data_IF_450854497672
#
_entry.id   IF_450854497672
#
_cell.length_a   1.000
_cell.length_b   1.000
_cell.length_c   1.000
_cell.angle_alpha   90.00
_cell.angle_beta   90.00
_cell.angle_gamma   90.00
#
_symmetry.space_group_name_H-M   'P 1'
#
loop_
_entity.id
_entity.type
_entity.pdbx_description
1 polymer ?
#
# COMPACT_ATOMS: atom_id res chain seq x y z
N UNK A 1 -10.77 4.13 33.70
CA UNK A 1 -9.46 4.13 33.62
C UNK A 1 -9.27 2.23 33.98
N UNK A 2 -9.55 1.34 32.80
CA UNK A 2 -9.51 0.13 33.04
C UNK A 2 -7.61 -0.11 33.61
N UNK A 3 -7.36 -0.47 34.69
CA UNK A 3 -6.01 -1.00 34.98
C UNK A 3 -4.95 -1.82 33.56
N UNK A 4 -3.98 -0.75 33.13
CA UNK A 4 -2.79 -1.17 32.41
C UNK A 4 -2.33 -2.76 33.05
N UNK A 5 -2.44 -3.64 32.15
CA UNK A 5 -2.17 -5.10 33.07
C UNK A 5 -0.70 -5.76 32.16
N UNK A 6 0.16 -6.14 32.77
CA UNK A 6 1.09 -6.56 31.35
C UNK A 6 0.91 -8.33 32.29
N UNK A 7 1.06 -9.22 31.21
CA UNK A 7 0.89 -10.47 31.53
C UNK A 7 2.12 -11.02 30.21
N UNK A 8 2.49 -12.45 30.34
CA UNK A 8 3.41 -13.17 29.42
C UNK A 8 2.37 -14.06 28.89
N UNK A 9 2.88 -13.82 27.93
CA UNK A 9 1.19 -14.01 26.97
C UNK A 9 1.16 -15.72 26.70
N UNK A 10 2.41 -16.49 27.13
CA UNK A 10 2.53 -17.98 27.01
C UNK A 10 2.09 -18.41 27.94
N UNK A 11 2.35 -18.15 29.05
CA UNK A 11 1.40 -18.51 30.54
C UNK A 11 0.09 -18.09 30.79
N UNK A 12 -0.42 -17.06 30.06
CA UNK A 12 -1.82 -16.69 29.84
C UNK A 12 -2.78 -17.71 28.94
N UNK A 13 -1.76 -17.68 27.95
CA UNK A 13 -2.38 -19.06 26.81
C UNK A 13 -2.71 -20.24 27.52
N UNK A 14 -1.70 -20.73 28.60
CA UNK A 14 -0.99 -22.00 29.21
C UNK A 14 -2.32 -22.48 28.63
N UNK A 15 -2.65 -24.03 28.23
CA UNK A 15 -3.88 -25.02 28.34
C UNK A 15 -5.20 -24.81 28.07
N UNK A 16 -5.54 -23.46 27.14
CA UNK A 16 -6.24 -23.43 26.14
C UNK A 16 -6.30 -24.12 25.24
N UNK A 17 -7.28 -24.41 24.88
CA UNK A 17 -7.85 -25.20 23.46
C UNK A 17 -8.52 -24.58 22.56
N UNK A 18 -7.99 -24.49 21.87
CA UNK A 18 -9.22 -23.39 20.43
C UNK A 18 -9.37 -24.48 19.28
N UNK A 19 -10.90 -24.24 18.90
CA UNK A 19 -11.10 -24.92 17.79
C UNK A 19 -11.23 -23.91 15.91
N UNK A 20 -11.02 -25.22 14.94
CA UNK A 20 -10.85 -24.65 13.57
C UNK A 20 -11.19 -25.10 13.04
N UNK A 21 -11.70 -24.72 11.87
CA UNK A 21 -12.42 -25.72 10.89
C UNK A 21 -11.50 -26.22 9.74
N UNK A 22 -11.34 -27.17 9.04
CA UNK A 22 -10.34 -27.14 8.13
C UNK A 22 -11.03 -26.72 6.61
N UNK A 23 -10.23 -26.01 6.00
CA UNK A 23 -10.74 -25.50 4.44
C UNK A 23 -10.43 -26.13 3.37
N UNK A 24 -10.98 -26.51 2.39
CA UNK A 24 -10.24 -27.20 1.48
C UNK A 24 -9.01 -26.49 0.65
N UNK A 25 -9.12 -25.27 1.27
CA UNK A 25 -7.62 -24.57 0.26
C UNK A 25 -6.71 -25.03 1.55
N UNK A 26 -6.65 -24.56 2.99
CA UNK A 26 -5.91 -25.79 3.76
C UNK A 26 -5.37 -26.79 3.48
N UNK A 27 -5.95 -27.72 3.29
CA UNK A 27 -5.67 -29.22 2.84
C UNK A 27 -5.06 -29.65 1.72
N UNK A 28 -5.43 -28.32 0.31
CA UNK A 28 -4.79 -28.49 -0.61
C UNK A 28 -3.38 -27.40 -0.57
N UNK A 29 -3.06 -26.86 0.44
CA UNK A 29 -1.95 -25.76 0.77
C UNK A 29 -1.11 -26.97 1.45
N UNK A 30 -1.40 -27.93 2.33
CA UNK A 30 -0.75 -28.71 3.34
C UNK A 30 -0.18 -27.61 4.73
N UNK A 31 -1.69 -26.20 4.88
CA UNK A 31 -1.23 -25.36 5.74
C UNK A 31 -2.65 -24.92 6.99
N UNK A 32 -2.57 -24.82 7.49
CA UNK A 32 -3.57 -24.23 8.74
C UNK A 32 -3.83 -22.51 8.47
N UNK A 33 -4.51 -22.45 8.46
CA UNK A 33 -4.63 -20.44 8.55
C UNK A 33 -4.56 -20.50 10.31
N UNK A 34 -3.92 -20.09 10.63
CA UNK A 34 -3.85 -19.50 12.32
C UNK A 34 -3.31 -18.46 12.72
N UNK A 35 -4.22 -17.63 12.10
CA UNK A 35 -4.63 -16.25 11.94
C UNK A 35 -5.52 -15.54 12.52
N UNK A 36 -6.74 -16.18 12.79
CA UNK A 36 -7.98 -15.91 13.77
C UNK A 36 -8.77 -16.91 14.69
N UNK A 37 -8.84 -18.43 14.44
CA UNK A 37 -9.08 -19.25 15.09
C UNK A 37 -8.09 -19.49 15.98
N UNK A 38 -6.99 -19.76 15.55
CA UNK A 38 -6.00 -20.21 16.40
C UNK A 38 -4.77 -18.90 16.42
N UNK A 39 -5.61 -17.59 16.97
CA UNK A 39 -4.90 -16.35 17.43
C UNK A 39 -4.25 -16.58 19.06
N UNK A 40 -4.80 -17.57 19.47
CA UNK A 40 -3.94 -17.31 20.81
C UNK A 40 -2.71 -18.06 20.92
N UNK A 41 -2.16 -19.04 20.06
CA UNK A 41 -1.14 -19.38 19.35
C UNK A 41 -0.34 -18.54 18.62
N UNK A 42 -0.74 -17.42 18.10
CA UNK A 42 0.35 -16.28 17.28
C UNK A 42 1.75 -16.53 17.47
N UNK A 43 1.94 -16.45 18.93
CA UNK A 43 3.42 -15.73 19.37
C UNK A 43 4.49 -17.14 19.55
N UNK A 44 3.50 -18.39 18.86
CA UNK A 44 4.61 -19.68 19.43
C UNK A 44 5.36 -19.83 18.06
N UNK A 45 6.55 -19.56 17.93
CA UNK A 45 7.66 -19.77 17.29
C UNK A 45 7.97 -21.55 16.39
N UNK A 46 8.41 -21.88 17.21
CA UNK A 46 8.80 -22.97 17.20
C UNK A 46 8.00 -24.23 18.08
N UNK A 47 6.89 -24.66 17.07
CA UNK A 47 6.14 -25.80 16.84
C UNK A 47 6.56 -27.25 16.38
N UNK A 48 5.69 -27.87 17.48
CA UNK A 48 6.17 -29.68 16.96
C UNK A 48 4.90 -30.62 17.18
N UNK A 49 4.90 -30.93 16.55
CA UNK A 49 3.53 -32.29 16.67
C UNK A 49 4.11 -33.06 17.87
N UNK A 50 2.79 -33.65 18.53
CA UNK A 50 3.14 -34.55 19.32
C UNK A 50 4.16 -35.99 18.22
N UNK A 51 4.48 -36.21 17.58
CA UNK A 51 5.56 -36.98 17.23
C UNK A 51 7.04 -36.49 17.05
N UNK A 52 7.18 -35.06 17.70
CA UNK A 52 8.63 -35.04 17.57
C UNK A 52 8.81 -33.76 15.64
N UNK A 53 7.78 -34.25 15.30
CA UNK A 53 8.21 -33.34 13.62
C UNK A 53 7.76 -31.61 14.03
N UNK A 54 8.45 -30.97 13.48
CA UNK A 54 8.28 -29.40 12.89
C UNK A 54 7.42 -29.07 12.32
N UNK A 55 6.39 -27.70 12.68
CA UNK A 55 5.19 -27.35 12.51
C UNK A 55 6.23 -25.92 11.83
N UNK A 56 6.58 -25.54 10.85
CA UNK A 56 7.18 -24.32 10.51
C UNK A 56 5.88 -23.26 9.97
N UNK A 57 6.20 -21.44 11.14
CA UNK A 57 5.53 -20.73 11.12
C UNK A 57 5.64 -19.82 10.23
N UNK A 58 5.04 -20.09 9.37
CA UNK A 58 4.97 -18.86 7.95
C UNK A 58 4.62 -17.52 8.03
N UNK A 59 5.67 -16.62 8.70
CA UNK A 59 5.10 -15.00 8.97
C UNK A 59 5.25 -14.53 7.59
N UNK A 60 4.70 -14.77 6.04
CA UNK A 60 5.24 -14.18 4.97
C UNK A 60 3.89 -13.24 4.87
N UNK A 61 4.21 -11.70 5.13
CA UNK A 61 3.66 -10.48 4.96
C UNK A 61 3.36 -10.40 3.44
N UNK A 62 2.28 -10.25 2.99
CA UNK A 62 0.94 -9.71 3.85
C UNK A 62 -0.03 -10.94 3.84
N UNK A 63 0.35 -12.39 4.56
CA UNK A 63 -0.30 -13.21 4.27
C UNK A 63 -0.36 -13.68 5.85
N UNK A 64 -1.72 -14.05 6.41
CA UNK A 64 -1.69 -14.02 7.93
C UNK A 64 -0.91 -15.07 7.92
N UNK A 65 -0.26 -15.47 9.59
CA UNK A 65 0.39 -16.83 9.91
C UNK A 65 -0.25 -17.74 9.70
N UNK A 66 0.59 -18.75 9.05
CA UNK A 66 0.20 -20.02 8.09
C UNK A 66 1.14 -21.08 8.93
N UNK A 67 0.30 -22.26 9.68
CA UNK A 67 0.96 -23.26 10.37
C UNK A 67 1.11 -24.47 8.63
N UNK A 68 2.34 -24.80 8.62
CA UNK A 68 2.82 -25.92 7.16
C UNK A 68 3.73 -26.92 8.47
N UNK A 69 2.33 -28.18 8.52
CA UNK A 69 3.79 -29.38 8.71
C UNK A 69 4.39 -30.35 7.94
N UNK A 70 4.70 -31.25 8.12
CA UNK A 70 5.18 -32.66 7.18
C UNK A 70 4.09 -33.13 6.15
N UNK A 71 4.79 -33.35 5.28
CA UNK A 71 3.73 -33.86 3.68
C UNK A 71 2.93 -34.88 4.44
N UNK A 72 1.28 -34.79 4.22
CA UNK A 72 0.42 -35.00 4.69
C UNK A 72 -0.37 -35.20 5.88
N UNK A 73 0.68 -34.62 6.70
CA UNK A 73 -0.06 -34.12 8.49
C UNK A 73 -1.60 -34.02 8.01
N UNK A 74 -2.02 -33.11 7.60
CA UNK A 74 -4.04 -33.20 7.49
C UNK A 74 -4.33 -34.15 6.60
N UNK A 75 -4.12 -34.80 5.85
CA UNK A 75 -4.69 -35.99 4.84
C UNK A 75 -5.83 -37.12 5.91
N UNK A 76 -5.34 -37.00 7.44
CA UNK A 76 -5.89 -37.43 8.28
C UNK A 76 -7.50 -36.49 8.22
N UNK A 77 -7.72 -35.50 7.89
CA UNK A 77 -8.71 -34.43 8.38
C UNK A 77 -9.30 -33.73 7.17
N UNK A 78 -10.41 -34.30 6.74
CA UNK A 78 -11.14 -34.09 5.68
C UNK A 78 -11.34 -32.90 5.71
N UNK A 79 -11.83 -31.92 4.38
CA UNK A 79 -12.08 -30.53 4.66
C UNK A 79 -13.69 -30.27 5.34
N UNK A 80 -13.74 -29.48 6.20
CA UNK A 80 -15.31 -29.28 7.03
C UNK A 80 -14.75 -30.22 8.43
N UNK A 81 -13.23 -30.65 8.49
CA UNK A 81 -13.43 -31.21 9.99
C UNK A 81 -12.77 -30.17 10.86
N UNK A 82 -13.76 -30.69 12.19
CA UNK A 82 -13.36 -29.60 13.32
C UNK A 82 -12.41 -29.82 14.04
N UNK A 83 -11.15 -28.82 14.09
CA UNK A 83 -10.30 -29.39 15.17
C UNK A 83 -10.37 -28.72 16.60
N UNK A 84 -10.06 -29.23 17.25
CA UNK A 84 -9.82 -28.88 19.33
C UNK A 84 -7.87 -29.17 19.37
N UNK A 85 -7.43 -27.75 18.88
CA UNK A 85 -6.01 -27.80 19.08
C UNK A 85 -5.45 -27.24 20.21
N UNK A 86 -4.61 -27.30 21.08
CA UNK A 86 -3.85 -27.16 22.28
C UNK A 86 -2.58 -26.88 21.75
N UNK A 87 -1.30 -26.00 22.52
CA UNK A 87 -0.12 -25.90 22.22
C UNK A 87 0.17 -26.10 23.83
N UNK A 88 1.06 -27.11 24.11
CA UNK A 88 1.54 -26.99 25.15
C UNK A 88 2.85 -25.85 25.64
N UNK A 89 3.10 -26.04 26.85
CA UNK A 89 4.32 -24.99 27.39
C UNK A 89 5.81 -25.40 26.66
N UNK A 90 5.97 -26.14 26.36
CA UNK A 90 6.92 -26.82 25.34
C UNK A 90 6.97 -27.04 24.16
N UNK A 91 5.77 -26.53 23.85
CA UNK A 91 5.53 -25.97 22.11
C UNK A 91 5.22 -27.20 20.84
N UNK A 92 4.34 -27.79 21.66
CA UNK A 92 3.99 -29.44 21.44
C UNK A 92 2.34 -28.99 21.22
N UNK A 93 2.24 -29.55 19.77
CA UNK A 93 0.36 -29.31 19.15
C UNK A 93 -0.23 -30.43 19.40
N UNK A 94 -1.38 -30.29 20.15
CA UNK A 94 -1.69 -31.30 20.23
C UNK A 94 -2.95 -31.30 19.18
N UNK A 95 -3.79 -31.99 18.19
CA UNK A 95 -4.52 -31.76 17.35
C UNK A 95 -5.80 -33.23 18.05
N UNK A 96 -6.98 -32.36 18.15
CA UNK A 96 -7.87 -33.63 18.11
C UNK A 96 -8.84 -33.65 17.39
N UNK A 97 -9.84 -34.06 16.30
CA UNK A 97 -10.97 -34.09 15.50
C UNK A 97 -11.99 -34.05 16.50
N UNK A 98 -12.87 -33.41 16.40
CA UNK A 98 -14.38 -33.13 17.40
C UNK A 98 -15.29 -33.85 16.17
N UNK A 99 -16.96 -34.19 16.48
CA UNK A 99 -17.59 -34.53 15.47
C UNK A 99 -18.18 -33.63 15.15
N UNK A 100 -18.10 -32.48 15.54
CA UNK A 100 -19.22 -31.49 15.43
C UNK A 100 -18.80 -29.87 15.58
N UNK A 101 -18.93 -28.91 15.46
CA UNK A 101 -18.58 -27.35 15.63
C UNK A 101 -19.30 -27.30 17.07
N UNK A 102 -18.64 -27.15 18.15
CA UNK A 102 -19.04 -26.90 19.07
C UNK A 102 -20.04 -25.58 19.42
N UNK A 103 -21.50 -25.41 19.62
CA UNK A 103 -22.56 -24.38 19.06
C UNK A 103 -22.16 -23.33 20.41
N UNK A 104 -21.78 -21.82 19.72
CA UNK A 104 -21.88 -20.63 20.88
C UNK A 104 -23.00 -20.75 22.79
N UNK A 105 -22.77 -20.61 23.42
CA UNK A 105 -23.66 -20.71 24.28
C UNK A 105 -23.76 -19.20 25.16
N UNK A 106 -23.70 -18.39 24.25
CA UNK A 106 -24.34 -17.14 24.49
C UNK A 106 -23.65 -16.34 25.90
N UNK A 107 -22.91 -16.92 26.89
CA UNK A 107 -22.26 -16.18 27.99
C UNK A 107 -20.63 -15.97 27.21
N UNK A 108 -20.08 -16.69 26.34
CA UNK A 108 -18.83 -16.28 25.42
C UNK A 108 -18.66 -15.41 24.90
N UNK A 109 -20.16 -15.12 24.30
CA UNK A 109 -20.56 -14.46 23.09
C UNK A 109 -20.62 -13.12 23.76
N UNK A 110 -21.46 -13.25 24.93
CA UNK A 110 -21.88 -11.25 25.62
C UNK A 110 -20.30 -11.29 25.65
N UNK A 111 -19.49 -12.21 26.84
CA UNK A 111 -18.07 -11.71 26.92
C UNK A 111 -17.12 -11.11 26.12
N UNK A 112 -17.31 -11.98 24.79
CA UNK A 112 -16.62 -11.52 23.58
C UNK A 112 -17.41 -10.02 23.36
N UNK A 113 -18.47 -9.62 23.26
CA UNK A 113 -19.17 -8.07 23.10
C UNK A 113 -18.61 -7.38 23.89
N UNK A 114 -18.70 -7.51 25.14
CA UNK A 114 -17.61 -6.49 26.32
C UNK A 114 -16.62 -6.26 26.09
N UNK A 115 -15.15 -7.29 25.71
CA UNK A 115 -14.14 -6.91 25.63
C UNK A 115 -14.22 -6.18 23.92
N UNK A 116 -14.53 -6.50 23.13
CA UNK A 116 -14.54 -5.82 21.63
C UNK A 116 -15.05 -4.24 22.23
N UNK A 117 -16.16 -4.06 22.61
CA UNK A 117 -16.48 -2.43 23.06
C UNK A 117 -15.78 -1.79 23.96
N UNK A 118 -14.78 -2.73 24.66
CA UNK A 118 -13.67 -1.95 25.62
C UNK A 118 -12.79 -1.88 24.90
N UNK A 119 -12.17 -2.94 24.14
CA UNK A 119 -10.81 -2.84 22.90
C UNK A 119 -10.80 -1.79 21.73
N UNK A 120 -12.33 -1.41 20.95
CA UNK A 120 -12.80 -0.33 20.10
C UNK A 120 -13.05 0.69 20.99
N UNK A 121 -13.70 0.78 22.14
CA UNK A 121 -13.76 2.43 23.01
C UNK A 121 -12.74 3.52 22.09
N UNK A 122 -11.39 3.32 22.96
CA UNK A 122 -10.05 3.99 22.48
C UNK A 122 -8.99 3.20 22.29
N UNK A 123 -8.60 2.79 21.05
CA UNK A 123 -8.12 3.70 19.92
C UNK A 123 -9.26 3.55 18.67
N UNK A 124 -10.41 3.29 18.39
CA UNK A 124 -11.15 3.39 17.31
C UNK A 124 -11.02 2.57 16.44
N UNK A 125 -10.05 1.42 16.55
CA UNK A 125 -9.20 0.44 15.72
C UNK A 125 -10.05 -0.54 15.47
N UNK A 126 -9.73 -1.91 14.33
CA UNK A 126 -10.05 -2.92 14.31
C UNK A 126 -9.42 -3.78 15.58
N UNK A 127 -9.92 -4.61 16.27
CA UNK A 127 -9.35 -5.81 17.07
C UNK A 127 -8.65 -6.50 16.86
N UNK A 128 -7.84 -7.43 17.25
CA UNK A 128 -7.23 -8.11 16.40
C UNK A 128 -7.80 -9.44 16.87
N UNK A 129 -8.06 -10.84 16.60
CA UNK A 129 -8.39 -11.60 17.17
C UNK A 129 -7.52 -12.29 18.49
N UNK A 130 -5.95 -12.45 18.31
CA UNK A 130 -5.34 -12.26 19.52
C UNK A 130 -6.14 -11.50 21.05
N UNK A 131 -5.73 -10.17 20.56
CA UNK A 131 -6.01 -9.65 21.29
C UNK A 131 -7.87 -9.70 22.03
N UNK A 132 -8.74 -10.09 21.62
CA UNK A 132 -10.02 -11.43 21.91
C UNK A 132 -9.82 -12.14 22.95
N UNK A 133 -8.95 -13.00 21.98
CA UNK A 133 -8.62 -14.00 22.93
C UNK A 133 -8.10 -13.95 24.25
N UNK A 134 -6.86 -12.88 24.24
CA UNK A 134 -5.84 -12.69 25.00
C UNK A 134 -6.92 -11.98 26.44
N UNK A 135 -7.71 -10.89 26.10
CA UNK A 135 -8.70 -10.47 26.70
C UNK A 135 -9.88 -11.44 27.53
N UNK A 136 -10.04 -12.03 26.86
CA UNK A 136 -11.39 -13.03 27.16
C UNK A 136 -10.70 -14.36 28.44
N UNK A 137 -9.60 -14.64 28.46
CA UNK A 137 -8.62 -15.25 29.30
C UNK A 137 -8.31 -14.77 30.05
N UNK A 138 -8.17 -13.12 29.76
CA UNK A 138 -7.37 -12.29 31.64
C UNK A 138 -8.77 -12.27 32.51
N UNK A 139 -9.53 -11.84 31.63
CA UNK A 139 -11.28 -11.93 32.40
C UNK A 139 -11.80 -12.90 33.00
N UNK A 140 -11.51 -13.99 32.43
CA UNK A 140 -11.88 -15.31 32.93
C UNK A 140 -11.04 -16.33 32.16
N UNK A 141 -10.21 -16.59 33.18
CA UNK A 141 -8.93 -18.18 33.21
C UNK A 141 -9.61 -19.32 32.43
N UNK A 142 -10.74 -19.81 32.95
CA UNK A 142 -11.60 -20.76 32.48
C UNK A 142 -12.01 -20.74 30.70
N UNK A 143 -12.29 -20.00 30.27
CA UNK A 143 -12.57 -19.22 28.76
C UNK A 143 -11.45 -20.19 28.11
N UNK A 144 -11.77 -21.15 26.90
CA UNK A 144 -11.50 -22.07 26.32
C UNK A 144 -10.42 -23.41 26.96
N UNK A 145 -10.82 -23.51 28.02
CA UNK A 145 -10.25 -24.73 28.77
C UNK A 145 -10.90 -25.73 28.27
N UNK A 146 -11.97 -25.71 27.61
CA UNK A 146 -12.44 -27.02 27.06
C UNK A 146 -12.91 -26.61 25.90
N UNK A 147 -12.72 -27.34 24.92
CA UNK A 147 -13.05 -27.15 23.20
C UNK A 147 -14.45 -26.42 22.96
N UNK A 148 -14.38 -25.16 22.86
CA UNK A 148 -15.29 -24.44 22.46
C UNK A 148 -15.88 -23.92 20.99
N UNK A 149 -16.88 -23.16 20.64
CA UNK A 149 -17.07 -22.09 19.30
C UNK A 149 -15.98 -21.83 18.23
N UNK A 150 -15.64 -22.23 17.46
CA UNK A 150 -14.60 -21.67 17.00
C UNK A 150 -14.41 -19.70 17.28
N UNK A 151 -13.56 -18.86 17.17
CA UNK A 151 -13.67 -17.59 17.58
C UNK A 151 -14.05 -16.76 16.78
N UNK A 152 -14.51 -17.44 15.06
CA UNK A 152 -14.95 -16.88 14.06
C UNK A 152 -16.40 -17.04 13.92
N UNK A 153 -17.22 -18.26 14.75
CA UNK A 153 -18.16 -18.14 15.41
C UNK A 153 -18.75 -17.28 15.68
N UNK A 154 -17.99 -17.34 17.20
CA UNK A 154 -18.13 -16.28 18.37
C UNK A 154 -18.92 -15.32 18.02
N UNK A 155 -17.24 -14.77 16.92
CA UNK A 155 -17.28 -13.23 16.27
C UNK A 155 -18.63 -12.89 15.70
N UNK A 156 -18.88 -14.15 14.69
CA UNK A 156 -20.27 -13.98 13.78
C UNK A 156 -21.43 -13.99 14.60
N UNK A 157 -21.49 -14.71 15.22
CA UNK A 157 -22.88 -14.81 16.78
C UNK A 157 -23.21 -13.45 16.95
N UNK A 158 -22.07 -12.17 17.09
CA UNK A 158 -22.34 -11.09 18.04
C UNK A 158 -22.19 -9.85 17.03
N UNK A 159 -22.26 -10.32 15.67
CA UNK A 159 -22.61 -9.08 14.73
C UNK A 159 -21.58 -8.46 14.18
N UNK A 160 -20.38 -8.71 14.68
CA UNK A 160 -19.16 -8.32 14.22
C UNK A 160 -18.42 -8.83 12.60
N UNK A 161 -18.03 -7.71 11.99
CA UNK A 161 -17.49 -8.20 10.93
C UNK A 161 -15.84 -8.56 10.75
N UNK A 162 -16.17 -9.85 10.30
CA UNK A 162 -14.18 -10.47 10.43
C UNK A 162 -13.49 -9.77 8.93
N UNK A 163 -12.29 -9.33 9.05
CA UNK A 163 -11.63 -9.13 7.92
C UNK A 163 -10.35 -9.34 7.83
N UNK A 164 -9.34 -10.66 7.33
CA UNK A 164 -8.40 -11.20 7.61
C UNK A 164 -8.29 -11.35 9.45
N UNK A 165 -7.24 -11.43 10.54
CA UNK A 165 -7.31 -11.46 11.54
C UNK A 165 -7.74 -10.36 12.53
N UNK A 166 -8.66 -9.68 11.73
CA UNK A 166 -9.24 -8.03 12.80
C UNK A 166 -10.53 -8.44 12.49
N UNK A 167 -11.31 -7.75 13.81
CA UNK A 167 -12.93 -7.77 13.32
C UNK A 167 -13.32 -6.65 13.73
N UNK A 168 -14.16 -5.53 13.11
CA UNK A 168 -14.77 -4.12 13.51
C UNK A 168 -16.73 -4.44 13.68
N UNK A 169 -17.10 -3.24 14.08
CA UNK A 169 -18.65 -3.52 14.26
C UNK A 169 -19.03 -2.28 12.97
N UNK A 170 -18.68 -1.87 12.20
CA UNK A 170 -18.73 -0.90 10.99
C UNK A 170 -17.60 -0.29 9.94
N UNK A 171 -17.90 0.09 9.22
CA UNK A 171 -16.64 0.40 8.40
C UNK A 171 -15.67 1.85 8.75
N UNK A 172 -16.56 2.56 9.71
CA UNK A 172 -15.55 3.50 10.09
C UNK A 172 -14.43 3.13 10.88
N UNK A 173 -14.53 1.66 11.88
CA UNK A 173 -13.11 1.47 12.63
C UNK A 173 -12.61 0.65 11.40
N UNK A 174 -12.91 0.33 10.17
CA UNK A 174 -12.21 -0.20 9.45
C UNK A 174 -11.51 0.78 8.40
N UNK A 175 -12.25 2.00 8.14
CA UNK A 175 -11.89 2.88 7.39
C UNK A 175 -10.70 3.79 8.59
N UNK A 176 -10.59 3.90 10.12
CA UNK A 176 -9.81 4.26 10.88
C UNK A 176 -8.01 4.03 11.04
N UNK A 177 -8.10 2.43 10.65
CA UNK A 177 -7.03 1.89 9.86
C UNK A 177 -6.39 1.90 9.07
N UNK A 178 -7.23 2.30 8.00
CA UNK A 178 -6.55 2.74 6.65
C UNK A 178 -5.89 4.27 7.06
N UNK A 179 -6.71 5.54 7.64
CA UNK A 179 -5.94 6.20 7.74
C UNK A 179 -5.16 6.49 8.82
N UNK A 180 -4.58 5.68 9.75
CA UNK A 180 -3.47 4.81 10.55
C UNK A 180 -2.53 4.94 9.71
N UNK A 181 -2.52 3.78 8.91
CA UNK A 181 -1.37 3.30 7.69
C UNK A 181 -0.77 4.57 6.80
N UNK A 182 -2.12 5.52 6.60
CA UNK A 182 -1.77 6.12 5.31
C UNK A 182 -1.26 7.00 6.32
N UNK A 183 -1.50 7.59 7.65
CA UNK A 183 -0.74 8.95 8.36
C UNK A 183 0.67 8.63 8.38
N UNK A 184 1.45 6.95 9.27
CA UNK A 184 2.51 5.87 9.12
C UNK A 184 3.55 6.65 7.73
N UNK A 185 2.56 6.01 6.50
CA UNK A 185 3.22 6.17 5.25
C UNK A 185 3.37 7.95 5.12
N UNK A 186 2.86 8.69 5.14
CA UNK A 186 2.50 9.97 5.15
C UNK A 186 3.84 10.51 5.79
N UNK A 187 4.02 10.32 6.78
CA UNK A 187 4.67 10.69 8.22
C UNK A 187 6.48 10.36 8.02
N UNK A 188 6.55 8.95 6.97
CA UNK A 188 7.61 8.92 6.66
C UNK A 188 8.63 9.26 5.52
N UNK A 189 7.43 9.53 4.73
CA UNK A 189 7.44 10.24 3.26
C UNK A 189 8.53 11.56 3.65
N UNK A 190 7.33 12.52 4.61
CA UNK A 190 7.58 13.68 4.58
C UNK A 190 8.54 14.04 5.77
N UNK A 191 8.66 13.17 6.41
CA UNK A 191 9.47 13.23 8.18
C UNK A 191 8.67 13.80 8.63
N UNK A 192 9.30 14.35 10.16
CA UNK A 192 8.25 14.41 11.39
C UNK A 192 6.64 14.96 11.19
N UNK A 193 5.51 15.41 11.84
CA UNK A 193 4.51 15.55 11.72
C UNK A 193 4.87 17.07 11.71
N UNK A 194 4.44 17.61 10.13
CA UNK A 194 4.89 19.20 9.42
C UNK A 194 3.70 19.57 8.63
N UNK A 195 3.39 20.58 8.43
CA UNK A 195 2.29 21.61 8.02
C UNK A 195 2.02 20.77 6.35
N UNK A 196 2.96 20.32 5.63
CA UNK A 196 3.10 19.32 4.42
C UNK A 196 2.25 18.19 4.82
N UNK A 197 2.54 17.49 5.78
CA UNK A 197 2.08 16.21 6.01
C UNK A 197 0.31 16.34 6.26
N UNK A 198 0.22 17.38 7.40
CA UNK A 198 -1.56 17.84 7.81
C UNK A 198 -2.09 17.72 6.25
N UNK A 199 -1.95 18.90 4.97
CA UNK A 199 -2.26 19.29 3.93
C UNK A 199 -2.13 18.03 3.03
N UNK A 200 -1.21 16.64 3.10
CA UNK A 200 -1.57 15.54 2.39
C UNK A 200 -2.99 14.70 3.01
N UNK A 201 -2.75 14.75 4.05
CA UNK A 201 -3.52 13.76 5.11
C UNK A 201 -4.92 14.35 4.98
N UNK A 202 -5.34 15.97 5.01
CA UNK A 202 -6.29 16.64 4.86
C UNK A 202 -7.21 16.20 3.27
N UNK A 203 -5.90 16.62 2.34
CA UNK A 203 -6.30 16.12 0.95
C UNK A 203 -7.17 14.79 0.91
N UNK A 204 -6.34 13.96 1.31
CA UNK A 204 -6.52 12.58 1.36
C UNK A 204 -8.26 12.07 2.13
N UNK A 205 -8.37 12.92 2.92
CA UNK A 205 -9.60 12.74 3.88
C UNK A 205 -10.87 13.20 3.33
N UNK A 206 -10.72 14.45 2.39
CA UNK A 206 -11.63 14.86 1.61
C UNK A 206 -11.82 14.01 0.11
N UNK A 207 -10.77 13.09 -0.19
CA UNK A 207 -10.97 12.90 -1.65
C UNK A 207 -12.01 10.99 -1.09
N UNK A 208 -11.97 11.05 0.66
CA UNK A 208 -12.62 9.55 1.06
C UNK A 208 -13.72 9.82 1.26
N UNK A 209 -14.35 11.27 1.42
CA UNK A 209 -15.47 11.48 1.95
C UNK A 209 -16.29 12.22 0.55
N UNK A 210 -15.42 12.31 -0.41
CA UNK A 210 -16.28 12.73 -1.55
C UNK A 210 -16.63 11.26 -2.77
N UNK A 211 -15.88 10.21 -2.13
CA UNK A 211 -16.17 8.65 -2.35
C UNK A 211 -17.16 7.89 -1.86
N UNK A 212 -17.81 8.37 -0.96
CA UNK A 212 -19.10 8.45 0.22
C UNK A 212 -18.38 7.56 1.85
N UNK A 213 -16.98 8.03 2.02
CA UNK A 213 -16.86 7.66 2.92
C UNK A 213 -17.33 8.79 4.29
N UNK A 214 -18.21 7.84 5.12
CA UNK A 214 -18.58 8.68 6.40
C UNK A 214 -17.38 9.62 7.11
N UNK A 215 -17.23 10.50 7.31
CA UNK A 215 -16.07 10.89 8.06
C UNK A 215 -16.69 11.38 9.68
N UNK A 216 -17.79 11.53 9.62
CA UNK A 216 -18.19 12.59 10.24
C UNK A 216 -17.84 12.28 11.82
N UNK A 217 -17.57 10.96 12.14
CA UNK A 217 -17.07 10.53 13.02
C UNK A 217 -15.60 10.82 13.53
N UNK A 218 -15.18 11.51 12.87
CA UNK A 218 -13.62 12.10 12.97
C UNK A 218 -13.53 13.59 13.32
N UNK A 219 -13.91 14.19 14.20
CA UNK A 219 -14.24 15.62 14.81
C UNK A 219 -12.96 16.76 13.86
N UNK A 220 -12.42 15.94 13.60
CA UNK A 220 -11.20 17.18 13.01
C UNK A 220 -11.82 17.35 11.61
N UNK A 221 -12.51 16.73 10.39
CA UNK A 221 -13.17 16.93 9.73
C UNK A 221 -14.81 17.70 9.42
N UNK A 222 -14.49 18.96 9.41
CA UNK A 222 -15.08 20.19 8.94
C UNK A 222 -16.68 19.88 7.83
N UNK A 223 -17.66 19.32 8.43
CA UNK A 223 -18.24 19.20 7.15
C UNK A 223 -18.33 18.37 5.75
N UNK A 224 -19.20 18.21 4.97
CA UNK A 224 -18.90 17.96 3.35
C UNK A 224 -18.02 19.17 2.77
N UNK A 225 -17.03 17.93 2.16
CA UNK A 225 -16.71 18.72 1.09
C UNK A 225 -17.18 19.27 -0.01
N UNK A 226 -17.09 21.20 0.06
CA UNK A 226 -17.51 21.92 -0.91
C UNK A 226 -16.59 22.58 -1.91
N UNK A 227 -17.06 22.95 -3.36
CA UNK A 227 -16.46 23.83 -3.62
C UNK A 227 -15.36 24.73 -3.40
N UNK A 228 -15.52 25.08 -2.21
CA UNK A 228 -14.23 26.22 -1.79
C UNK A 228 -13.34 25.43 -1.32
N UNK A 229 -13.58 24.27 -0.22
CA UNK A 229 -12.85 22.93 0.05
C UNK A 229 -11.70 22.87 -1.09
N UNK A 230 -12.35 22.30 -1.99
CA UNK A 230 -11.28 21.91 -3.14
C UNK A 230 -10.71 23.16 -4.12
N UNK A 231 -11.00 24.17 -3.99
CA UNK A 231 -9.95 25.52 -4.19
C UNK A 231 -9.16 25.46 -3.13
N UNK A 232 -9.58 25.51 -2.10
CA UNK A 232 -8.37 25.66 -0.79
C UNK A 232 -7.09 24.39 -0.94
N UNK A 233 -7.83 23.03 -1.75
CA UNK A 233 -6.95 22.27 -1.39
C UNK A 233 -6.18 22.54 -2.70
N UNK A 234 -6.65 23.12 -3.77
CA UNK A 234 -5.72 23.35 -4.89
C UNK A 234 -4.47 24.24 -4.84
N UNK A 235 -4.57 25.18 -3.63
CA UNK A 235 -3.92 26.44 -3.16
C UNK A 235 -2.67 25.44 -2.41
N UNK A 236 -3.17 24.61 -1.54
CA UNK A 236 -2.24 23.37 -1.21
C UNK A 236 -1.23 22.81 -1.67
N UNK A 237 -1.97 22.22 -2.86
CA UNK A 237 -1.06 21.45 -3.80
C UNK A 237 -0.03 21.97 -4.56
N UNK A 238 0.40 23.21 -4.67
CA UNK A 238 1.30 24.04 -5.19
C UNK A 238 2.29 23.91 -4.75
N UNK A 239 2.56 22.84 -3.36
CA UNK A 239 3.72 22.82 -2.98
C UNK A 239 4.21 21.20 -3.79
N UNK A 240 5.01 21.22 -4.34
CA UNK A 240 5.67 20.08 -5.14
C UNK A 240 5.58 18.89 -4.37
N UNK A 241 6.27 19.53 -2.98
CA UNK A 241 6.62 18.29 -2.16
C UNK A 241 5.33 17.46 -1.40
N UNK A 242 3.77 18.31 -0.91
CA UNK A 242 2.82 17.95 -0.79
C UNK A 242 2.09 17.35 -1.82
N UNK A 243 2.34 17.65 -3.13
CA UNK A 243 1.99 16.94 -4.57
C UNK A 243 1.79 15.73 -4.56
N UNK A 244 3.26 15.79 -4.52
CA UNK A 244 4.11 14.41 -4.89
C UNK A 244 4.04 13.52 -3.98
N UNK A 245 3.88 13.76 -2.70
CA UNK A 245 3.68 12.62 -1.97
C UNK A 245 1.73 12.20 -1.92
N UNK A 246 1.41 13.38 -2.32
CA UNK A 246 -0.43 12.84 -2.59
C UNK A 246 -0.57 12.13 -3.66
N UNK A 247 0.63 12.47 -4.81
CA UNK A 247 0.60 11.17 -6.00
C UNK A 247 0.51 9.83 -5.38
N UNK A 248 1.86 9.42 -4.73
CA UNK A 248 2.10 8.74 -4.16
C UNK A 248 1.19 7.76 -3.50
N UNK A 249 0.64 8.42 -2.54
CA UNK A 249 -0.82 8.04 -1.42
C UNK A 249 -2.27 7.77 -2.37
N UNK A 250 -2.45 8.79 -3.40
CA UNK A 250 -3.90 8.52 -3.60
C UNK A 250 -4.08 7.38 -5.02
N UNK A 251 -2.61 6.82 -5.66
CA UNK A 251 -2.68 6.19 -6.57
C UNK A 251 -1.57 4.89 -6.09
N UNK A 252 -1.14 4.56 -4.42
CA UNK A 252 -0.68 3.72 -3.95
C UNK A 252 -1.58 1.97 -4.24
N UNK A 253 -2.85 2.05 -5.16
CA UNK A 253 -3.62 0.60 -4.54
C UNK A 253 -4.03 0.64 -5.80
N UNK A 254 -3.86 -0.52 -6.60
CA UNK A 254 -4.48 -0.46 -8.19
C UNK A 254 -5.65 -1.51 -8.14
N UNK A 255 -6.24 -1.44 -6.58
CA UNK A 255 -7.70 -2.20 -6.58
C UNK A 255 -8.75 -0.98 -7.32
N UNK A 256 -10.07 -2.00 -7.71
CA UNK A 256 -11.17 -1.03 -8.31
C UNK A 256 -11.78 -0.02 -7.17
N UNK A 257 -11.65 0.26 -5.76
CA UNK A 257 -12.32 1.08 -5.19
C UNK A 257 -11.45 2.38 -5.03
N UNK A 258 -9.92 1.88 -5.09
CA UNK A 258 -9.00 3.32 -4.46
C UNK A 258 -9.26 3.72 -6.42
N UNK A 259 -8.86 3.47 -7.27
CA UNK A 259 -9.47 3.73 -8.71
C UNK A 259 -10.38 4.89 -8.80
N UNK A 260 -11.54 4.10 -8.42
CA UNK A 260 -13.32 4.78 -8.36
C UNK A 260 -12.99 6.31 -7.74
N UNK A 261 -12.64 6.11 -6.07
CA UNK A 261 -12.14 7.36 -5.24
C UNK A 261 -11.37 8.30 -5.74
N UNK A 262 -10.00 7.64 -6.30
CA UNK A 262 -9.12 8.70 -7.70
C UNK A 262 -10.23 9.19 -8.68
N UNK A 263 -10.84 8.80 -8.99
CA UNK A 263 -11.71 9.08 -10.50
C UNK A 263 -12.66 10.54 -10.14
N UNK A 264 -13.26 9.75 -8.73
CA UNK A 264 -14.39 11.07 -8.60
C UNK A 264 -13.69 12.37 -7.51
N UNK A 265 -12.37 11.94 -6.81
CA UNK A 265 -11.56 13.25 -6.56
C UNK A 265 -10.70 14.28 -7.38
N UNK A 266 -10.64 13.62 -8.46
CA UNK A 266 -9.98 14.27 -9.57
C UNK A 266 -10.96 14.74 -10.67
N UNK A 267 -12.37 14.57 -10.77
CA UNK A 267 -12.91 14.71 -11.60
C UNK A 267 -13.70 16.45 -10.73
N UNK A 268 -13.60 16.15 -9.39
CA UNK A 268 -14.35 17.13 -8.68
C UNK A 268 -13.51 18.25 -8.61
N UNK A 269 -11.72 17.85 -8.25
CA UNK A 269 -10.78 19.18 -8.22
C UNK A 269 -10.83 19.69 -9.84
N UNK A 270 -11.17 19.17 -11.14
CA UNK A 270 -10.80 19.91 -12.83
C UNK A 270 -12.31 20.54 -12.25
N UNK A 271 -13.54 20.58 -12.39
CA UNK A 271 -14.38 21.30 -11.71
C UNK A 271 -14.74 22.52 -10.99
N UNK A 272 -13.85 22.41 -9.87
CA UNK A 272 -13.35 23.51 -8.91
C UNK A 272 -12.65 24.41 -9.59
N UNK A 273 -11.76 23.90 -10.21
CA UNK A 273 -10.27 24.24 -10.57
C UNK A 273 -10.64 25.91 -11.57
N UNK A 274 -10.31 27.43 -11.11
CA UNK A 274 -10.86 28.02 -12.24
C UNK A 274 -9.12 28.58 -12.47
N UNK A 275 -7.98 29.14 -12.21
CA UNK A 275 -7.10 29.15 -12.24
C UNK A 275 -6.43 28.85 -12.91
N UNK A 276 -5.40 29.37 -13.70
CA UNK A 276 -4.42 28.66 -14.68
C UNK A 276 -3.51 27.36 -14.43
N UNK A 277 -2.59 27.84 -12.78
CA UNK A 277 -2.13 26.87 -12.48
C UNK A 277 -2.89 25.63 -11.47
N UNK A 278 -4.03 26.06 -11.17
CA UNK A 278 -4.67 25.51 -10.16
C UNK A 278 -5.67 24.24 -11.49
N UNK A 279 -5.61 24.66 -12.58
CA UNK A 279 -6.19 23.64 -14.09
C UNK A 279 -4.94 22.59 -14.23
N UNK A 280 -3.53 23.12 -13.90
CA UNK A 280 -2.53 22.15 -14.36
C UNK A 280 -2.36 21.21 -13.03
N UNK A 281 -2.61 21.36 -12.16
CA UNK A 281 -2.69 20.82 -10.84
C UNK A 281 -3.45 19.54 -11.31
N UNK A 282 -4.83 20.39 -11.37
CA UNK A 282 -6.02 19.25 -11.60
C UNK A 282 -6.09 18.42 -12.71
N UNK A 283 -5.61 18.79 -13.75
CA UNK A 283 -5.19 17.76 -15.35
C UNK A 283 -4.08 17.31 -14.89
N UNK A 284 -3.22 17.48 -14.08
CA UNK A 284 -2.17 15.96 -13.69
C UNK A 284 -2.27 15.33 -13.26
N UNK A 285 -3.46 15.30 -12.03
CA UNK A 285 -3.87 14.35 -10.88
C UNK A 285 -4.71 13.72 -12.13
N UNK A 286 -5.44 14.12 -13.18
CA UNK A 286 -6.72 13.42 -13.75
C UNK A 286 -5.44 12.23 -14.69
N UNK A 287 -4.17 13.15 -15.45
CA UNK A 287 -3.68 12.31 -16.28
C UNK A 287 -2.86 11.17 -15.57
N UNK A 288 -2.89 11.28 -14.30
CA UNK A 288 -2.10 9.86 -13.34
C UNK A 288 -3.26 9.58 -13.28
N UNK A 289 -4.31 9.89 -13.09
CA UNK A 289 -5.64 8.39 -13.06
C UNK A 289 -6.00 7.79 -14.28
N UNK A 290 -5.75 8.56 -15.15
CA UNK A 290 -5.68 8.05 -16.60
C UNK A 290 -5.15 6.59 -16.98
N UNK A 291 -3.74 7.43 -16.56
CA UNK A 291 -2.46 6.26 -16.69
C UNK A 291 -3.03 4.85 -15.62
N UNK A 292 -3.30 4.89 -14.66
CA UNK A 292 -3.71 4.12 -13.80
C UNK A 292 -4.69 3.17 -14.22
N UNK A 293 -5.69 4.11 -14.99
CA UNK A 293 -6.66 2.96 -15.51
C UNK A 293 -6.70 2.19 -16.79
N UNK A 294 -5.02 2.81 -17.48
CA UNK A 294 -4.44 2.05 -18.30
C UNK A 294 -5.34 2.52 -19.93
N UNK A 295 -5.27 4.13 -19.43
CA UNK A 295 -5.95 5.00 -20.70
C UNK A 295 -4.63 6.34 -21.44
N UNK A 296 -3.75 5.83 -22.33
CA UNK A 296 -2.57 6.58 -22.13
C UNK A 296 -3.17 7.51 -23.15
N UNK A 297 -4.04 7.89 -23.78
CA UNK A 297 -4.18 8.88 -24.82
C UNK A 297 -5.33 9.98 -24.07
N UNK A 298 -5.61 9.15 -23.44
CA UNK A 298 -6.61 10.68 -21.90
C UNK A 298 -5.69 10.97 -21.35
N UNK A 299 -4.76 10.32 -20.94
CA UNK A 299 -4.02 10.83 -20.05
C UNK A 299 -2.89 12.51 -20.87
N UNK A 300 -2.45 11.61 -21.57
CA UNK A 300 -1.42 13.21 -22.34
C UNK A 300 -2.77 13.57 -22.78
N UNK A 301 -4.08 13.56 -23.09
CA UNK A 301 -5.11 15.22 -23.65
C UNK A 301 -5.06 15.59 -22.35
N UNK A 302 -5.65 15.54 -21.23
CA UNK A 302 -5.15 15.71 -19.86
C UNK A 302 -3.88 16.48 -19.30
N UNK A 303 -2.61 16.07 -19.72
CA UNK A 303 -1.39 16.71 -19.62
C UNK A 303 -1.50 17.86 -20.67
N UNK A 304 -2.22 17.81 -22.00
CA UNK A 304 -2.15 18.76 -22.66
C UNK A 304 -2.97 20.20 -22.53
N UNK A 305 -4.13 19.66 -21.56
CA UNK A 305 -4.65 21.02 -21.49
C UNK A 305 -4.29 21.78 -20.43
N UNK A 306 -3.18 20.36 -19.55
CA UNK A 306 -2.87 21.24 -18.35
C UNK A 306 -1.32 22.03 -18.60
N UNK A 307 -0.57 21.69 -19.91
CA UNK A 307 0.23 22.45 -19.91
C UNK A 307 0.30 23.90 -21.06
N UNK A 308 -1.52 23.79 -21.49
CA UNK A 308 -1.58 24.75 -21.93
C UNK A 308 -2.37 25.55 -21.08
N UNK A 309 -3.10 25.56 -19.74
CA UNK A 309 -2.82 26.46 -18.65
C UNK A 309 -2.37 26.81 -17.95
N UNK A 310 -0.93 26.01 -17.97
CA UNK A 310 0.15 26.40 -16.92
C UNK A 310 1.67 25.80 -17.80
N UNK A 311 2.27 26.92 -18.96
CA UNK A 311 2.99 26.16 -19.32
C UNK A 311 4.33 25.95 -18.41
N UNK A 312 4.13 26.38 -17.40
CA UNK A 312 5.81 26.64 -16.52
C UNK A 312 5.70 25.61 -15.55
N UNK A 313 4.92 24.80 -15.68
CA UNK A 313 4.48 23.96 -14.43
C UNK A 313 5.26 22.62 -14.77
N UNK A 314 6.57 22.52 -14.15
CA UNK A 314 7.49 21.83 -14.59
C UNK A 314 6.88 20.19 -13.98
N UNK A 315 6.07 19.51 -13.68
CA UNK A 315 5.42 18.38 -13.42
C UNK A 315 4.87 17.82 -14.56
N UNK A 316 3.78 18.69 -15.33
CA UNK A 316 3.46 18.44 -16.27
C UNK A 316 4.25 18.60 -17.30
N UNK A 317 5.18 19.59 -17.73
CA UNK A 317 6.11 19.24 -18.95
C UNK A 317 6.87 18.38 -18.76
N UNK A 318 7.41 17.89 -17.59
CA UNK A 318 8.26 16.65 -17.62
C UNK A 318 7.38 15.36 -18.00
N UNK A 319 6.07 15.12 -17.39
CA UNK A 319 5.09 13.76 -18.00
C UNK A 319 5.09 14.05 -19.60
N UNK A 320 5.21 15.69 -20.23
CA UNK A 320 4.58 15.39 -21.47
C UNK A 320 5.83 14.97 -22.51
N UNK A 321 6.92 15.50 -21.56
CA UNK A 321 8.57 14.99 -22.31
C UNK A 321 8.40 13.03 -22.49
N UNK A 322 7.77 12.34 -21.18
CA UNK A 322 7.76 10.93 -21.02
C UNK A 322 7.16 10.73 -22.26
N UNK A 323 6.13 11.32 -22.76
CA UNK A 323 4.97 10.89 -23.67
C UNK A 323 5.66 10.77 -24.85
N UNK A 324 6.34 12.32 -25.17
CA UNK A 324 6.46 12.71 -26.55
C UNK A 324 8.09 11.49 -26.64
N UNK A 325 8.88 11.20 -25.87
CA UNK A 325 10.01 9.82 -25.73
C UNK A 325 9.48 8.97 -25.95
N UNK A 326 8.42 8.37 -25.07
CA UNK A 326 7.94 6.86 -25.26
C UNK A 326 7.71 6.55 -27.01
N UNK A 327 6.87 7.64 -27.68
CA UNK A 327 6.29 7.81 -28.79
C UNK A 327 7.50 7.93 -30.24
N UNK A 328 8.74 7.82 -29.77
CA UNK A 328 10.20 8.13 -30.34
C UNK A 328 10.13 9.51 -30.84
N UNK A 329 9.91 10.88 -30.46
CA UNK A 329 9.40 12.20 -30.52
C UNK A 329 10.71 13.14 -30.49
N UNK A 330 11.87 12.47 -30.19
CA UNK A 330 13.22 13.10 -29.56
C UNK A 330 13.23 14.78 -29.90
N UNK A 331 13.11 14.86 -31.00
CA UNK A 331 13.17 16.16 -30.89
C UNK A 331 12.35 16.95 -30.17
N UNK A 332 10.96 16.74 -29.91
CA UNK A 332 9.82 17.08 -28.75
C UNK A 332 10.13 16.91 -27.41
N UNK A 333 10.74 15.61 -26.98
CA UNK A 333 10.93 15.64 -25.71
C UNK A 333 12.58 16.34 -25.04
N UNK A 334 13.18 16.61 -25.75
CA UNK A 334 14.57 17.14 -25.70
C UNK A 334 13.97 18.99 -25.16
N UNK A 335 13.24 19.21 -26.65
CA UNK A 335 12.72 20.53 -26.32
C UNK A 335 12.04 20.82 -25.12
N UNK A 336 11.08 19.88 -24.39
CA UNK A 336 10.56 20.17 -23.30
C UNK A 336 11.32 19.73 -21.77
N UNK A 337 12.36 19.11 -22.02
CA UNK A 337 13.39 19.05 -20.82
C UNK A 337 14.44 20.51 -20.88
N UNK A 338 14.48 20.69 -21.65
CA UNK A 338 15.76 21.53 -21.37
C UNK A 338 15.00 22.99 -21.52
N UNK A 339 13.95 23.32 -21.17
CA UNK A 339 13.11 23.87 -20.18
C UNK A 339 13.04 24.61 -18.79
N UNK A 340 13.18 22.75 -18.66
CA UNK A 340 13.30 22.75 -17.04
C UNK A 340 14.78 22.88 -16.41
N UNK A 341 14.66 23.89 -15.65
CA UNK A 341 15.93 24.15 -14.36
C UNK A 341 15.89 23.04 -13.36
N UNK A 342 16.61 21.77 -14.06
CA UNK A 342 16.15 20.20 -13.68
C UNK A 342 17.19 20.03 -12.82
N UNK A 343 16.59 19.19 -11.95
CA UNK A 343 17.48 17.94 -10.72
C UNK A 343 17.94 16.91 -11.60
N UNK A 344 19.40 16.36 -11.20
CA UNK A 344 19.86 15.13 -12.26
C UNK A 344 19.24 14.04 -12.52
N UNK A 345 17.87 14.09 -12.26
CA UNK A 345 17.28 12.60 -12.79
C UNK A 345 16.76 13.36 -14.24
N UNK A 346 16.07 14.18 -14.08
CA UNK A 346 15.72 15.06 -15.80
C UNK A 346 16.90 15.14 -16.71
N UNK A 347 17.83 15.52 -16.58
CA UNK A 347 19.05 15.49 -17.03
C UNK A 347 20.04 13.97 -17.66
N UNK A 348 19.20 12.76 -16.53
CA UNK A 348 19.84 11.36 -17.79
C UNK A 348 18.91 11.19 -18.28
N UNK A 349 17.43 12.02 -18.17
CA UNK A 349 16.32 11.25 -19.30
C UNK A 349 16.54 12.24 -20.49
N UNK A 350 17.45 13.43 -20.12
CA UNK A 350 17.60 14.61 -21.74
C UNK A 350 18.82 13.75 -22.24
N UNK A 351 19.72 13.12 -21.17
CA UNK A 351 21.12 12.58 -22.15
C UNK A 351 20.68 11.49 -23.06
N UNK A 352 19.67 10.70 -22.58
CA UNK A 352 19.06 9.60 -23.14
C UNK A 352 18.17 9.57 -24.34
N UNK A 353 17.69 10.70 -24.68
CA UNK A 353 17.16 10.95 -25.85
C UNK A 353 17.54 12.21 -26.44
N UNK A 354 18.82 12.67 -26.01
CA UNK A 354 19.43 14.12 -26.92
C UNK A 354 19.98 13.33 -28.13
N UNK A 355 21.08 12.30 -27.92
CA UNK A 355 21.76 11.85 -29.28
C UNK A 355 20.57 11.61 -30.43
N UNK A 356 19.29 10.98 -30.13
CA UNK A 356 18.26 10.96 -31.09
C UNK A 356 17.57 12.06 -31.86
N UNK A 357 17.66 13.47 -31.23
CA UNK A 357 17.06 14.37 -31.09
C UNK A 357 17.94 15.59 -32.60
N UNK A 358 18.93 15.17 -32.42
CA UNK A 358 19.46 15.43 -33.97
C UNK A 358 18.85 15.08 -35.07
N UNK A 359 18.38 16.23 -35.71
CA UNK A 359 18.14 16.18 -36.97
C UNK A 359 18.79 15.05 -37.89
N UNK A 360 18.00 14.18 -38.29
CA UNK A 360 18.50 13.05 -39.36
C UNK A 360 19.50 13.16 -40.17
N UNK A 361 20.62 13.48 -40.47
CA UNK A 361 21.31 13.95 -41.69
C UNK A 361 20.64 14.05 -42.83
N UNK A 362 21.21 15.04 -43.37
CA UNK A 362 20.39 15.17 -44.42
C UNK A 362 20.22 13.90 -45.69
N UNK A 363 18.85 13.49 -45.82
CA UNK A 363 19.17 12.34 -47.20
C UNK A 363 19.89 12.85 -47.89
N UNK A 364 20.99 11.48 -47.86
CA UNK A 364 21.88 11.79 -49.36
C UNK A 364 20.86 12.24 -50.37
N UNK A 365 21.50 13.29 -50.64
CA UNK A 365 21.20 13.69 -52.33
C UNK A 365 21.20 12.60 -53.63
N UNK A 366 20.62 12.54 -54.43
CA UNK A 366 20.76 11.08 -55.74
C UNK A 366 21.86 11.34 -55.96
N UNK A 367 23.16 12.13 -55.45
CA UNK A 367 24.49 11.28 -56.17
C UNK A 367 25.35 11.27 -54.44
N UNK A 368 24.58 11.65 -53.67
CA UNK A 368 25.97 11.19 -52.42
C UNK A 368 25.66 9.89 -51.91
N UNK A 369 27.07 9.14 -51.37
CA UNK A 369 27.42 7.97 -50.63
C UNK A 369 25.91 7.64 -49.92
N UNK A 370 25.75 6.26 -50.25
CA UNK A 370 24.38 5.90 -49.20
C UNK A 370 24.86 5.30 -47.99
N UNK A 371 23.76 5.72 -47.49
CA UNK A 371 24.28 5.71 -45.67
C UNK A 371 24.37 4.56 -44.97
N UNK A 372 24.56 3.23 -46.27
CA UNK A 372 24.57 1.84 -45.56
C UNK A 372 26.71 1.77 -45.55
N UNK A 373 27.52 2.71 -45.96
CA UNK A 373 28.80 2.78 -45.84
C UNK A 373 29.10 2.21 -47.51
N UNK A 374 28.71 1.67 -48.40
CA UNK A 374 28.60 1.08 -49.78
C UNK A 374 29.56 1.39 -50.66
N UNK A 375 29.49 2.73 -50.28
CA UNK A 375 30.29 3.58 -51.82
C UNK A 375 29.48 3.88 -52.61
N UNK A 376 28.23 3.38 -52.90
CA UNK A 376 27.85 3.60 -54.53
C UNK A 376 26.71 4.11 -54.58
N UNK A 377 26.56 5.26 -55.74
CA UNK A 377 25.41 6.30 -56.13
C UNK A 377 24.21 5.34 -55.75
N UNK A 378 22.88 6.09 -55.45
CA UNK A 378 21.32 5.42 -55.34
C UNK A 378 20.65 4.93 -56.93
N UNK A 379 21.23 4.57 -58.08
CA UNK A 379 20.95 4.45 -59.26
C UNK A 379 20.92 2.93 -59.40
N UNK A 380 21.49 2.11 -58.26
CA UNK A 380 21.74 0.37 -58.30
C UNK A 380 21.40 0.06 -57.55
N UNK A 381 19.55 -0.30 -56.76
CA UNK A 381 19.12 -1.01 -56.23
C UNK A 381 17.78 -1.01 -56.42
N UNK A 382 17.16 -2.54 -56.62
CA UNK A 382 15.96 -2.85 -57.04
C UNK A 382 15.12 -2.06 -55.75
N UNK A 383 13.72 -2.14 -55.69
CA UNK A 383 12.74 -1.73 -54.66
C UNK A 383 12.45 -2.64 -53.02
N UNK A 384 12.19 -1.93 -52.53
CA UNK A 384 12.03 -2.50 -50.69
C UNK A 384 12.60 -3.16 -50.24
N UNK A 385 13.72 -2.96 -49.48
CA UNK A 385 13.35 -3.19 -47.91
C UNK A 385 13.85 -1.98 -46.92
N UNK A 386 12.76 -1.83 -45.93
CA UNK A 386 12.53 -1.78 -44.95
C UNK A 386 12.61 -0.04 -44.18
N UNK A 387 12.23 1.00 -43.71
CA UNK A 387 11.84 1.82 -42.64
C UNK A 387 13.09 2.13 -42.32
N UNK A 388 13.31 3.27 -42.12
CA UNK A 388 14.65 3.98 -41.05
C UNK A 388 13.84 3.64 -39.80
N UNK A 389 15.13 2.88 -39.56
CA UNK A 389 15.26 1.96 -37.93
C UNK A 389 14.79 3.28 -37.13
N UNK A 390 13.08 2.73 -36.65
CA UNK A 390 13.07 3.07 -35.55
C UNK A 390 14.00 2.93 -34.28
N UNK A 391 14.23 3.51 -33.20
CA UNK A 391 14.86 3.01 -32.23
C UNK A 391 14.92 2.28 -31.52
N UNK A 392 15.76 0.70 -31.30
CA UNK A 392 15.61 0.05 -30.65
C UNK A 392 14.61 0.41 -29.82
N UNK A 393 13.14 -0.48 -29.23
CA UNK A 393 12.37 -0.42 -28.27
C UNK A 393 14.01 -0.23 -27.14
N UNK A 394 14.22 -0.05 -26.62
CA UNK A 394 15.38 0.20 -25.72
C UNK A 394 14.59 -0.43 -24.63
N UNK A 395 15.39 -2.40 -24.33
CA UNK A 395 15.03 -3.30 -23.86
C UNK A 395 14.96 -2.76 -22.22
N UNK A 396 14.07 -2.52 -22.44
CA UNK A 396 13.85 -2.22 -20.52
C UNK A 396 12.70 -3.20 -19.82
N UNK A 397 13.07 -4.91 -19.25
CA UNK A 397 12.20 -5.36 -18.24
C UNK A 397 11.27 -4.26 -18.04
N UNK A 398 10.12 -4.91 -17.67
CA UNK A 398 9.19 -4.19 -16.70
C UNK A 398 10.04 -4.15 -15.39
N UNK A 399 10.59 -2.95 -14.54
CA UNK A 399 10.57 -2.62 -13.92
C UNK A 399 9.60 -2.38 -12.88
N UNK A 400 9.38 -2.86 -11.87
CA UNK A 400 8.53 -2.90 -10.93
C UNK A 400 7.78 -0.77 -10.91
N UNK A 401 6.94 -0.60 -10.96
CA UNK A 401 6.65 0.45 -10.33
C UNK A 401 6.90 1.18 -8.80
N UNK A 402 7.41 0.07 -8.13
CA UNK A 402 7.79 0.61 -6.87
C UNK A 402 8.36 1.68 -6.63
N UNK A 403 7.78 2.97 -6.42
CA UNK A 403 8.65 3.61 -5.59
C UNK A 403 9.47 4.49 -5.73
N UNK A 404 9.71 5.80 -6.37
CA UNK A 404 11.07 6.63 -6.06
C UNK A 404 10.82 7.08 -4.62
N UNK A 405 11.76 6.29 -3.92
CA UNK A 405 12.39 6.87 -2.78
C UNK A 405 12.58 8.62 -2.50
N UNK A 406 12.25 9.54 -1.84
CA UNK A 406 12.82 10.62 -1.39
C UNK A 406 13.89 10.21 -0.66
N UNK A 407 15.33 10.30 -1.07
CA UNK A 407 17.03 10.24 -1.02
C UNK A 407 16.94 11.33 0.28
N UNK A 408 16.88 10.79 2.23
CA UNK A 408 17.50 11.43 2.82
C UNK A 408 18.76 11.92 2.31
N UNK A 409 19.41 13.14 3.21
CA UNK A 409 20.49 13.46 3.50
C UNK A 409 21.41 12.72 3.94
N UNK A 410 22.36 12.27 3.50
CA UNK A 410 23.25 11.46 4.50
C UNK A 410 23.92 12.04 5.74
N UNK A 411 24.48 11.27 6.38
CA UNK A 411 24.36 11.52 8.16
C UNK A 411 26.05 12.42 8.08
N UNK A 412 25.50 13.55 9.13
CA UNK A 412 26.05 14.43 9.61
C UNK A 412 27.03 13.85 10.49
N UNK A 413 28.13 13.81 10.14
CA UNK A 413 29.55 13.41 10.91
C UNK A 413 29.47 13.77 12.34
N UNK A 414 30.36 12.71 13.18
CA UNK A 414 30.33 13.86 15.11
C UNK A 414 31.17 15.23 14.86
N UNK A 415 29.86 15.76 14.93
CA UNK A 415 30.90 17.29 16.10
C UNK A 415 31.36 16.74 16.97
N UNK A 416 32.71 16.82 16.87
CA UNK A 416 34.10 16.65 17.97
C UNK A 416 33.47 18.03 19.15
N UNK A 417 33.19 17.71 20.10
CA UNK A 417 32.82 18.50 21.11
C UNK A 417 33.88 18.51 21.79
N UNK A 418 34.93 19.36 21.78
CA UNK A 418 35.85 19.52 22.90
C UNK A 418 36.14 19.86 24.19
N UNK A 419 36.67 18.60 24.91
CA UNK A 419 36.36 18.40 26.13
C UNK A 419 37.49 19.48 26.30
N UNK A 420 36.81 20.42 27.52
CA UNK A 420 37.28 21.70 27.87
C UNK A 420 38.15 20.80 29.66
N UNK A 421 39.31 20.40 29.24
CA UNK A 421 39.96 20.01 30.50
C UNK A 421 39.83 20.86 31.75
N UNK A 422 38.84 20.78 32.77
CA UNK A 422 39.13 21.20 33.73
C UNK A 422 40.17 20.92 34.67
N UNK A 423 41.26 21.24 34.87
CA UNK A 423 42.83 21.26 35.50
C UNK A 423 42.29 20.75 37.34
N UNK A 424 42.34 20.20 37.98
CA UNK A 424 41.97 20.75 39.69
C UNK A 424 42.97 21.18 40.01
N UNK A 425 42.82 22.30 40.87
CA UNK A 425 43.95 23.18 41.88
C UNK A 425 44.22 21.86 42.73
N UNK A 426 45.10 21.68 42.59
CA UNK A 426 46.50 21.89 44.10
C UNK A 426 47.46 20.92 43.61
#
# INVERSE_FOLDING_TARGET
MAADHTVHVADLTAGIVLTHVVTDDERAAGSLDASFDLAGFHRSDDLTLATGEPIEVDWATPQPPGWTGPDGWLDAYPAGAVLAIEVTPDSVVHITELGAVPATDGVLDERLRVVYDRAVDEPWLPVSGEELVLALVLEDPASFREPGAPLSALVAATGLDRRGNEVAHDDTVWHNVVRLRRLWRVMRTMGDVCAGALKVLHTLDVADQLAGIDMSVFPEIDGPADTATLRALLGDLRDDEVLVTLEDELFADDDLGSRNRAAIFTGALLAAAHRPRDRAIAGLLAALHAERSLEPLVAEQHLHLAHHADPDSVLVTDRLAWYASDRGDAPRATRLWRRLEAPAAVNQDLAAVERFASPSRPRPGRNDACWCGSGRKYKAVPPRLDRPTTAPRAGRMAVPQSGRLPRTPGPRGPRRRAARRLRPRR
#
